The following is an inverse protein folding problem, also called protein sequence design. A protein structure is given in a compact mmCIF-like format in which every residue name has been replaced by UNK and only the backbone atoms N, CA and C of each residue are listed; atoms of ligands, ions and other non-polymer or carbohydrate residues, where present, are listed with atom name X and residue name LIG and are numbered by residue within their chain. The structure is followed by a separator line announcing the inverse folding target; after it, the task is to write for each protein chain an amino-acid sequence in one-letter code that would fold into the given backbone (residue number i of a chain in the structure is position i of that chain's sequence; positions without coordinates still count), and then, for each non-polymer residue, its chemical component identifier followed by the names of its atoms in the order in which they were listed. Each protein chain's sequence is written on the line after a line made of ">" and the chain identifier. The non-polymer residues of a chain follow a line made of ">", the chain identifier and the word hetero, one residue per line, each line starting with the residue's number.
data_IF_272859312391
#
_entry.id   IF_272859312391
#
_cell.length_a   1.000
_cell.length_b   1.000
_cell.length_c   1.000
_cell.angle_alpha   90.00
_cell.angle_beta   90.00
_cell.angle_gamma   90.00
#
_symmetry.space_group_name_H-M   'P 1'
#
loop_
_entity.id
_entity.type
_entity.pdbx_description
1 polymer ?
#
# COMPACT_ATOMS: atom_id res chain seq x y z
N UNK A 1 -21.91 -9.72 6.99
CA UNK A 1 -23.27 -10.18 6.75
C UNK A 1 -22.84 -11.90 7.04
N UNK A 2 -24.01 -12.26 7.26
CA UNK A 2 -24.60 -13.65 7.63
C UNK A 2 -24.19 -14.84 6.69
N UNK A 3 -23.25 -15.42 7.27
CA UNK A 3 -22.90 -16.91 6.88
C UNK A 3 -23.59 -17.49 7.05
N UNK A 4 -24.59 -18.67 6.23
CA UNK A 4 -25.67 -19.65 6.27
C UNK A 4 -24.34 -20.68 7.16
N UNK A 5 -25.23 -21.50 8.26
CA UNK A 5 -24.37 -22.21 9.17
C UNK A 5 -24.47 -23.46 7.87
N UNK A 6 -22.83 -23.97 8.44
CA UNK A 6 -22.64 -25.34 7.07
C UNK A 6 -23.45 -26.46 7.46
N UNK A 7 -24.19 -27.52 6.65
CA UNK A 7 -24.82 -28.79 7.25
C UNK A 7 -24.37 -29.68 8.03
N UNK A 8 -23.43 -29.48 8.34
CA UNK A 8 -22.43 -30.39 9.47
C UNK A 8 -22.17 -30.24 10.54
N UNK A 9 -22.88 -29.63 11.21
CA UNK A 9 -23.50 -29.12 13.23
C UNK A 9 -21.73 -28.36 13.69
N UNK A 10 -21.09 -28.28 12.84
CA UNK A 10 -19.68 -27.03 13.00
C UNK A 10 -21.04 -25.78 13.50
N UNK A 11 -20.75 -25.27 14.79
CA UNK A 11 -21.25 -24.09 14.90
C UNK A 11 -20.51 -23.00 14.26
N UNK A 12 -21.34 -21.81 12.78
CA UNK A 12 -20.64 -21.15 11.90
C UNK A 12 -19.75 -20.36 13.24
N UNK A 13 -18.12 -20.51 13.12
CA UNK A 13 -17.43 -19.57 13.44
C UNK A 13 -17.85 -18.38 13.16
N UNK A 14 -18.67 -17.16 13.53
CA UNK A 14 -19.02 -15.82 13.25
C UNK A 14 -17.98 -14.98 13.08
N UNK A 15 -16.77 -15.23 11.77
CA UNK A 15 -15.82 -14.68 12.15
C UNK A 15 -15.87 -13.09 11.55
N UNK A 16 -15.19 -12.89 12.96
CA UNK A 16 -15.46 -11.15 12.23
C UNK A 16 -15.11 -10.34 11.22
N UNK A 17 -15.74 -8.90 10.30
CA UNK A 17 -14.62 -8.77 9.72
C UNK A 17 -12.93 -8.23 9.23
N UNK A 18 -12.82 -8.08 10.82
CA UNK A 18 -11.58 -7.82 10.58
C UNK A 18 -11.02 -8.92 11.52
N UNK A 19 -11.24 -10.02 11.64
CA UNK A 19 -10.28 -11.42 11.57
C UNK A 19 -10.52 -11.85 10.45
N UNK A 20 -11.25 -11.69 9.57
CA UNK A 20 -11.21 -11.67 8.04
C UNK A 20 -9.76 -11.08 7.14
N UNK A 21 -9.81 -9.46 7.52
CA UNK A 21 -8.75 -8.76 7.13
C UNK A 21 -7.64 -9.10 8.03
N UNK A 22 -7.50 -9.31 9.01
CA UNK A 22 -6.11 -9.50 9.21
C UNK A 22 -5.42 -10.83 8.93
N UNK A 23 -6.36 -11.92 8.28
CA UNK A 23 -5.88 -13.11 7.78
C UNK A 23 -5.79 -12.69 6.85
N UNK A 24 -6.10 -12.16 5.69
CA UNK A 24 -5.98 -11.28 4.45
C UNK A 24 -4.37 -10.97 4.35
N UNK A 25 -4.22 -9.96 5.36
CA UNK A 25 -3.06 -9.21 5.62
C UNK A 25 -1.90 -9.71 5.57
N UNK A 26 -1.93 -11.14 6.95
CA UNK A 26 -1.16 -12.33 6.37
C UNK A 26 -0.63 -12.53 5.33
N UNK A 27 -1.81 -13.40 4.39
CA UNK A 27 -1.49 -14.16 3.34
C UNK A 27 -1.25 -13.11 2.48
N UNK A 28 -1.59 -11.54 2.29
CA UNK A 28 -1.10 -10.36 1.37
C UNK A 28 0.88 -10.57 1.50
N UNK A 29 1.26 -10.61 2.16
CA UNK A 29 2.69 -10.85 2.86
C UNK A 29 3.30 -11.83 2.48
N UNK A 30 2.95 -12.91 3.10
CA UNK A 30 3.16 -14.57 2.34
C UNK A 30 3.40 -14.65 0.76
N UNK A 31 2.30 -13.97 0.16
CA UNK A 31 2.75 -13.39 -1.39
C UNK A 31 3.64 -12.96 -1.98
N UNK A 32 3.33 -11.71 -1.17
CA UNK A 32 4.88 -11.02 -1.22
C UNK A 32 5.89 -11.46 -1.27
N UNK A 33 6.52 -12.18 -0.28
CA UNK A 33 7.21 -12.95 -0.05
C UNK A 33 7.68 -14.02 -0.62
N UNK A 34 6.53 -14.73 -1.36
CA UNK A 34 7.12 -15.57 -2.65
C UNK A 34 7.51 -15.06 -4.18
N UNK A 35 6.76 -13.73 -4.02
CA UNK A 35 7.19 -13.02 -5.43
C UNK A 35 8.34 -12.20 -5.11
N UNK A 36 8.85 -12.42 -3.92
CA UNK A 36 10.48 -12.19 -3.41
C UNK A 36 11.50 -12.86 -4.13
N UNK A 37 11.12 -14.28 -3.37
CA UNK A 37 11.82 -15.50 -3.37
C UNK A 37 11.25 -15.71 -5.74
N UNK A 38 10.74 -15.94 -6.10
CA UNK A 38 10.57 -15.84 -7.36
C UNK A 38 10.98 -14.50 -8.35
N UNK A 39 11.80 -13.47 -7.73
CA UNK A 39 12.25 -12.66 -8.37
C UNK A 39 14.53 -13.07 -8.24
N UNK A 40 14.45 -13.89 -7.71
CA UNK A 40 16.13 -14.41 -7.62
C UNK A 40 16.63 -14.51 -8.62
N UNK A 41 17.67 -13.95 -9.16
CA UNK A 41 18.68 -13.77 -9.94
C UNK A 41 19.15 -15.47 -10.36
N UNK A 42 18.65 -16.27 -10.01
CA UNK A 42 19.59 -17.35 -10.40
C UNK A 42 18.50 -18.20 -10.49
N UNK A 43 17.26 -18.58 -10.44
CA UNK A 43 16.16 -19.09 -10.37
C UNK A 43 14.87 -18.10 -11.00
N UNK A 44 14.59 -17.59 -12.05
CA UNK A 44 13.81 -16.49 -12.32
C UNK A 44 12.55 -17.65 -13.13
N UNK A 45 11.67 -17.57 -12.07
CA UNK A 45 10.12 -18.41 -12.49
C UNK A 45 9.07 -17.12 -12.75
N UNK A 46 9.63 -16.40 -13.80
CA UNK A 46 8.77 -15.47 -14.27
C UNK A 46 6.85 -16.06 -13.88
N UNK A 47 6.71 -17.13 -14.60
CA UNK A 47 5.28 -17.54 -14.48
C UNK A 47 4.82 -17.35 -13.19
N UNK A 48 5.35 -17.78 -11.86
CA UNK A 48 5.26 -17.78 -10.90
C UNK A 48 5.11 -16.06 -10.16
N UNK A 49 6.11 -15.18 -10.93
CA UNK A 49 5.88 -13.60 -10.69
C UNK A 49 4.38 -13.39 -10.94
N UNK A 50 4.43 -13.95 -12.00
CA UNK A 50 3.06 -12.74 -12.52
C UNK A 50 1.60 -13.33 -11.68
N UNK A 51 1.77 -14.90 -11.48
CA UNK A 51 1.05 -15.38 -10.44
C UNK A 51 0.64 -15.03 -9.27
N UNK A 52 1.42 -14.02 -8.65
CA UNK A 52 1.59 -13.34 -7.21
C UNK A 52 0.89 -12.50 -7.11
N UNK A 53 1.59 -11.33 -8.64
CA UNK A 53 1.22 -10.12 -8.84
C UNK A 53 -0.36 -10.24 -9.37
N UNK A 54 -0.70 -11.22 -9.85
CA UNK A 54 -2.45 -11.34 -10.40
C UNK A 54 -3.15 -12.01 -8.50
N UNK A 55 -2.48 -12.72 -7.92
CA UNK A 55 -3.04 -12.98 -6.63
C UNK A 55 -2.74 -11.75 -5.72
N UNK A 56 -1.89 -11.31 -5.57
CA UNK A 56 -2.26 -9.77 -4.92
C UNK A 56 -3.01 -8.48 -4.93
N UNK A 57 -3.41 -8.61 -6.48
CA UNK A 57 -4.49 -8.14 -6.77
C UNK A 57 -5.75 -8.44 -6.53
N UNK A 58 -6.21 -9.84 -6.59
CA UNK A 58 -7.10 -10.46 -5.97
C UNK A 58 -7.42 -10.05 -4.18
N UNK A 59 -6.21 -10.43 -3.60
CA UNK A 59 -6.20 -10.28 -1.92
C UNK A 59 -6.37 -8.74 -1.91
N UNK A 60 -6.08 -7.94 -2.67
CA UNK A 60 -6.46 -6.58 -2.25
C UNK A 60 -7.65 -6.37 -2.48
N UNK A 61 -8.86 -6.46 -3.27
CA UNK A 61 -9.96 -6.27 -3.40
C UNK A 61 -10.71 -7.38 -2.27
N UNK A 62 -10.30 -8.34 -1.79
CA UNK A 62 -10.72 -9.04 -0.18
C UNK A 62 -10.81 -7.96 1.01
N UNK A 63 -9.24 -7.42 0.97
CA UNK A 63 -9.13 -6.33 1.84
C UNK A 63 -10.01 -5.33 1.81
N UNK A 64 -10.47 -4.83 0.89
CA UNK A 64 -11.05 -3.12 0.99
C UNK A 64 -12.33 -3.59 1.00
N UNK A 65 -13.30 -4.96 0.55
CA UNK A 65 -14.43 -5.09 0.93
C UNK A 65 -14.43 -5.73 2.60
N UNK A 66 -13.18 -6.53 2.85
CA UNK A 66 -13.94 -6.38 4.54
C UNK A 66 -13.63 -5.55 5.72
N UNK A 67 -12.88 -4.78 4.97
CA UNK A 67 -12.47 -3.08 5.83
C UNK A 67 -13.48 -2.60 5.81
N UNK A 68 -14.46 -2.51 4.11
CA UNK A 68 -15.90 -1.49 4.24
C UNK A 68 -16.86 -2.28 4.56
N UNK A 69 -16.75 -3.88 5.06
CA UNK A 69 -17.93 -3.91 6.20
C UNK A 69 -17.41 -3.56 7.34
N UNK A 70 -16.21 -3.32 7.70
CA UNK A 70 -16.35 -3.17 9.38
C UNK A 70 -16.55 -1.47 9.24
N UNK A 71 -16.23 -0.64 8.42
CA UNK A 71 -16.95 0.77 8.18
C UNK A 71 -18.23 0.64 8.25
N UNK A 72 -19.28 0.07 7.50
CA UNK A 72 -20.78 -0.38 6.85
C UNK A 72 -20.72 -0.78 8.69
N UNK A 73 -20.34 -1.67 9.09
CA UNK A 73 -20.92 -2.11 10.92
C UNK A 73 -20.82 -0.95 11.50
N UNK A 74 -19.87 0.07 11.37
CA UNK A 74 -19.79 1.19 12.19
C UNK A 74 -20.63 2.86 11.72
N UNK A 75 -21.62 2.32 11.07
CA UNK A 75 -22.99 3.78 10.14
C UNK A 75 -21.83 4.18 9.57
N UNK A 76 -20.98 4.24 8.94
CA UNK A 76 -19.91 5.40 8.45
C UNK A 76 -19.78 4.95 7.03
N UNK A 77 -21.12 5.24 6.79
CA UNK A 77 -21.40 5.03 5.06
C UNK A 77 -20.86 5.44 4.00
N UNK A 78 -20.21 6.71 3.83
CA UNK A 78 -19.14 7.34 3.18
C UNK A 78 -18.05 6.81 2.81
N UNK A 79 -17.50 6.61 4.17
CA UNK A 79 -16.00 5.59 3.95
C UNK A 79 -16.28 4.08 3.18
N UNK A 80 -17.97 3.56 3.76
CA UNK A 80 -17.96 2.22 3.40
C UNK A 80 -18.28 1.92 1.90
N UNK A 81 -18.68 2.98 1.13
CA UNK A 81 -18.37 3.07 0.10
C UNK A 81 -17.75 3.67 -1.34
N UNK A 82 -16.74 4.11 -0.37
CA UNK A 82 -15.44 4.12 -1.14
C UNK A 82 -14.81 2.79 -0.99
N UNK A 83 -14.81 2.37 -0.02
CA UNK A 83 -14.40 1.06 0.09
C UNK A 83 -14.46 -0.10 -0.74
N UNK A 84 -16.28 -0.41 -1.20
CA UNK A 84 -16.96 -0.93 -1.53
C UNK A 84 -16.35 -0.20 -3.25
N UNK A 85 -16.00 0.68 -3.66
CA UNK A 85 -15.92 1.17 -5.02
C UNK A 85 -14.39 0.76 -5.44
N UNK A 86 -13.71 0.85 -4.48
CA UNK A 86 -12.28 0.29 -4.86
C UNK A 86 -11.99 -1.11 -4.64
N UNK A 87 -12.60 -1.88 -4.63
CA UNK A 87 -12.99 -3.51 -4.27
C UNK A 87 -13.09 -4.32 -5.71
N UNK A 88 -14.50 -3.16 -5.80
CA UNK A 88 -14.90 -3.21 -7.41
C UNK A 88 -13.64 -3.22 -8.63
N UNK A 89 -13.20 -1.97 -8.20
CA UNK A 89 -12.04 -1.49 -9.17
C UNK A 89 -10.81 -2.39 -9.32
N UNK A 90 -10.40 -2.33 -8.10
CA UNK A 90 -9.28 -3.97 -8.20
C UNK A 90 -9.72 -4.99 -9.02
N UNK A 91 -11.02 -5.72 -8.79
CA UNK A 91 -11.85 -6.71 -9.51
C UNK A 91 -11.46 -6.22 -10.97
N UNK A 92 -12.29 -5.61 -11.27
CA UNK A 92 -12.12 -5.27 -13.24
C UNK A 92 -11.02 -4.73 -13.42
N UNK A 93 -9.87 -4.63 -12.80
CA UNK A 93 -8.78 -4.67 -13.38
C UNK A 93 -7.95 -5.67 -13.30
N UNK A 94 -8.60 -6.46 -12.19
CA UNK A 94 -7.96 -7.90 -12.65
C UNK A 94 -8.59 -8.92 -13.41
N UNK A 95 -9.67 -8.81 -13.83
CA UNK A 95 -10.75 -9.30 -15.31
C UNK A 95 -9.69 -8.79 -16.21
N UNK A 96 -9.39 -7.63 -16.61
CA UNK A 96 -9.08 -6.80 -17.91
C UNK A 96 -7.55 -7.70 -17.69
N UNK A 97 -6.82 -7.35 -16.90
CA UNK A 97 -5.22 -8.14 -16.46
C UNK A 97 -4.85 -9.21 -16.68
N UNK A 98 -6.37 -10.32 -16.32
CA UNK A 98 -5.86 -11.87 -16.43
C UNK A 98 -6.70 -12.02 -17.89
N UNK A 99 -7.46 -11.46 -18.30
CA UNK A 99 -7.47 -11.78 -20.08
C UNK A 99 -8.02 -13.07 -20.01
N UNK A 100 -8.65 -14.09 -19.33
CA UNK A 100 -9.33 -15.03 -19.47
C UNK A 100 -8.06 -16.01 -19.23
N UNK A 101 -6.73 -15.93 -18.60
CA UNK A 101 -5.95 -16.40 -18.62
C UNK A 101 -6.56 -17.60 -17.62
N UNK A 102 -6.10 -18.86 -17.47
CA UNK A 102 -6.69 -19.66 -15.94
C UNK A 102 -5.38 -19.55 -14.86
N UNK A 103 -5.76 -19.33 -14.10
CA UNK A 103 -4.95 -19.18 -12.98
C UNK A 103 -4.55 -20.10 -12.37
N UNK A 104 -3.33 -20.63 -11.85
CA UNK A 104 -2.83 -21.71 -11.61
C UNK A 104 -3.71 -22.27 -10.45
N UNK A 105 -3.89 -23.59 -10.00
CA UNK A 105 -4.47 -24.02 -9.26
C UNK A 105 -3.96 -23.31 -7.45
N UNK A 106 -2.90 -22.49 -7.28
CA UNK A 106 -2.36 -22.11 -6.19
C UNK A 106 -2.96 -20.92 -5.74
N UNK A 107 -3.43 -20.34 -6.61
CA UNK A 107 -4.01 -18.66 -6.46
C UNK A 107 -5.69 -18.81 -6.95
N UNK A 108 -5.96 -19.91 -7.97
CA UNK A 108 -7.50 -20.18 -8.06
C UNK A 108 -8.28 -19.97 -6.86
N UNK A 109 -8.24 -20.44 -5.43
CA UNK A 109 -9.73 -20.30 -4.51
C UNK A 109 -9.61 -19.17 -4.21
N UNK A 110 -8.01 -17.95 -3.92
CA UNK A 110 -8.06 -16.38 -3.72
C UNK A 110 -8.91 -15.56 -4.90
N UNK A 111 -8.69 -16.25 -6.21
CA UNK A 111 -9.20 -14.74 -7.39
C UNK A 111 -10.81 -15.34 -7.00
N UNK A 112 -11.26 -16.74 -7.17
CA UNK A 112 -12.39 -16.73 -6.86
C UNK A 112 -13.10 -16.29 -5.55
N UNK A 113 -12.50 -16.18 -4.53
CA UNK A 113 -13.27 -15.25 -3.76
C UNK A 113 -13.53 -13.81 -3.78
N UNK A 114 -12.08 -13.54 -4.03
CA UNK A 114 -12.44 -12.30 -4.86
C UNK A 114 -13.55 -11.71 -5.63
N UNK A 115 -13.94 -12.85 -6.98
CA UNK A 115 -14.74 -12.14 -8.05
C UNK A 115 -16.31 -12.50 -6.91
N UNK A 116 -16.59 -13.17 -6.04
CA UNK A 116 -17.56 -13.23 -5.25
C UNK A 116 -18.09 -12.12 -4.27
N UNK A 117 -16.56 -11.72 -3.77
CA UNK A 117 -16.37 -10.25 -2.75
C UNK A 117 -17.00 -9.19 -3.62
N UNK A 118 -16.62 -9.23 -4.59
CA UNK A 118 -16.61 -8.04 -5.92
C UNK A 118 -18.41 -8.13 -6.22
N UNK A 119 -18.83 -9.41 -6.00
CA UNK A 119 -20.30 -9.16 -6.49
C UNK A 119 -21.13 -8.76 -4.85
N UNK A 120 -20.40 -9.14 -4.00
CA UNK A 120 -20.91 -8.72 -2.83
C UNK A 120 -20.76 -6.93 -2.25
N UNK A 121 -19.24 -6.46 -2.90
CA UNK A 121 -19.45 -5.01 -2.86
C UNK A 121 -20.09 -4.09 -3.65
N UNK A 122 -20.39 -4.77 -4.89
CA UNK A 122 -21.38 -4.03 -5.59
C UNK A 122 -22.49 -3.53 -5.17
N UNK A 123 -23.30 -4.75 -4.46
CA UNK A 123 -24.35 -4.51 -3.52
C UNK A 123 -23.92 -3.77 -2.21
N UNK A 124 -22.89 -4.01 -1.47
CA UNK A 124 -22.98 -3.35 -0.31
C UNK A 124 -22.52 -1.75 -0.66
N UNK A 125 -22.45 -0.98 -1.99
CA UNK A 125 -22.24 -0.14 -2.31
C UNK A 125 -23.10 0.87 -2.47
N UNK A 126 -23.88 -0.11 -3.29
CA UNK A 126 -25.66 0.42 -3.59
C UNK A 126 -26.52 0.38 -2.12
N UNK A 127 -26.25 -0.09 -0.88
CA UNK A 127 -26.83 0.34 0.17
C UNK A 127 -26.09 0.68 0.69
N UNK A 128 -25.29 1.14 0.66
CA UNK A 128 -24.29 2.22 1.76
C UNK A 128 -24.44 3.81 1.34
N UNK A 129 -24.93 4.27 -0.15
CA UNK A 129 -24.78 5.37 -0.92
C UNK A 129 -26.44 5.67 -0.81
N UNK A 130 -27.66 4.35 -0.60
CA UNK A 130 -28.62 4.99 -0.53
C UNK A 130 -29.02 5.09 1.00
N UNK A 131 -28.25 4.87 1.97
CA UNK A 131 -28.07 5.53 3.25
C UNK A 131 -27.79 6.79 3.58
N UNK A 132 -26.64 7.02 2.94
CA UNK A 132 -25.89 7.98 3.33
C UNK A 132 -26.96 9.42 2.45
N UNK A 133 -27.64 8.61 0.93
CA UNK A 133 -28.30 9.91 0.96
C UNK A 133 -29.79 10.40 1.93
N UNK A 134 -30.41 9.10 2.51
CA UNK A 134 -31.19 9.05 2.98
C UNK A 134 -30.87 10.09 4.42
N UNK A 135 -29.40 10.17 4.95
CA UNK A 135 -29.04 10.89 6.15
C UNK A 135 -29.20 12.36 5.62
N UNK A 136 -28.32 12.56 4.54
CA UNK A 136 -28.39 13.72 3.79
C UNK A 136 -29.45 14.65 3.57
N UNK A 137 -30.60 13.97 3.82
CA UNK A 137 -31.90 14.30 3.56
C UNK A 137 -32.54 14.37 4.81
N UNK A 138 -32.58 14.19 5.80
CA UNK A 138 -32.82 14.61 7.40
C UNK A 138 -32.27 15.75 7.84
N UNK A 139 -30.99 16.56 7.25
CA UNK A 139 -30.31 16.71 7.71
C UNK A 139 -30.49 18.70 6.84
N UNK A 140 -30.97 18.63 5.61
CA UNK A 140 -31.34 19.35 5.03
C UNK A 140 -33.10 19.70 5.15
N UNK A 141 -33.85 19.05 5.90
CA UNK A 141 -35.14 19.07 6.58
C UNK A 141 -35.04 20.02 7.75
N UNK A 142 -33.88 19.65 8.79
CA UNK A 142 -33.87 20.52 9.89
C UNK A 142 -33.01 21.86 10.11
N UNK A 143 -32.49 22.20 8.61
CA UNK A 143 -32.12 23.46 8.12
C UNK A 143 -32.94 24.72 7.69
N UNK A 144 -34.17 24.22 7.53
CA UNK A 144 -35.45 24.97 6.99
C UNK A 144 -35.92 26.12 8.29
N UNK A 145 -36.00 25.68 9.36
CA UNK A 145 -36.60 26.63 10.42
C UNK A 145 -35.92 26.77 12.02
N UNK A 146 -34.28 26.33 11.92
CA UNK A 146 -33.86 27.21 12.74
C UNK A 146 -32.95 28.32 12.13
N UNK A 147 -33.68 29.37 12.20
CA UNK A 147 -32.62 30.70 12.23
C UNK A 147 -32.51 30.97 13.56
N UNK A 148 -31.63 31.51 14.03
CA UNK A 148 -31.10 31.96 15.20
C UNK A 148 -30.50 31.41 16.07
N UNK A 149 -30.15 30.14 16.39
CA UNK A 149 -29.00 30.84 17.38
C UNK A 149 -28.51 29.42 17.86
N UNK A 150 -27.33 28.67 17.39
CA UNK A 150 -25.51 28.44 18.03
C UNK A 150 -24.78 27.86 16.79
N UNK A 151 -24.15 29.89 16.62
CA UNK A 151 -23.09 29.56 15.84
C UNK A 151 -21.59 29.32 16.63
N UNK A 152 -21.66 28.16 16.89
CA UNK A 152 -20.36 27.86 17.69
C UNK A 152 -19.66 26.40 17.05
N UNK A 153 -20.65 25.33 16.59
CA UNK A 153 -19.76 24.36 16.18
C UNK A 153 -19.46 23.96 14.42
N UNK A 154 -19.67 25.11 14.14
CA UNK A 154 -19.08 24.81 12.74
C UNK A 154 -17.67 25.16 12.21
N UNK A 155 -16.67 24.84 13.02
CA UNK A 155 -15.54 25.57 12.82
C UNK A 155 -14.70 24.68 12.79
N UNK A 156 -15.00 23.54 12.85
CA UNK A 156 -14.60 21.82 12.96
C UNK A 156 -14.47 20.96 11.72
N UNK A 157 -15.14 21.61 10.68
CA UNK A 157 -15.17 21.11 9.02
C UNK A 157 -13.82 21.51 8.17
N UNK A 158 -13.29 22.87 9.06
CA UNK A 158 -12.24 23.22 8.33
C UNK A 158 -10.30 23.31 8.53
N UNK A 159 -10.31 22.05 9.47
CA UNK A 159 -8.99 22.33 9.98
C UNK A 159 -8.11 21.18 9.23
N UNK A 160 -7.49 21.91 8.51
CA UNK A 160 -6.25 21.10 7.71
C UNK A 160 -6.16 19.89 8.59
N UNK A 161 -5.51 18.49 7.70
CA UNK A 161 -4.65 17.52 8.54
C UNK A 161 -3.19 18.20 9.09
N UNK A 162 -2.67 19.05 9.05
CA UNK A 162 -1.49 19.58 8.80
C UNK A 162 -1.53 20.30 10.31
N UNK A 163 -3.31 20.66 11.08
CA UNK A 163 -3.15 21.75 12.09
C UNK A 163 -3.49 20.41 13.19
N UNK A 164 -3.94 19.11 12.57
CA UNK A 164 -4.48 18.06 13.91
C UNK A 164 -3.12 16.79 14.19
N UNK A 165 -1.67 16.95 13.76
CA UNK A 165 -0.58 16.09 13.93
C UNK A 165 -0.94 15.90 15.14
N UNK A 166 -1.31 16.12 16.23
CA UNK A 166 -1.00 15.70 17.38
C UNK A 166 -2.74 14.92 17.85
N UNK A 167 -3.64 15.06 17.26
CA UNK A 167 -4.49 14.45 17.39
C UNK A 167 -4.37 13.03 16.43
N UNK A 168 -3.81 12.27 16.82
CA UNK A 168 -3.55 10.81 16.09
C UNK A 168 -4.96 10.34 16.48
N UNK A 169 -6.11 10.34 15.68
CA UNK A 169 -7.09 8.97 16.12
C UNK A 169 -6.96 7.71 15.89
N UNK A 170 -6.53 6.67 16.55
CA UNK A 170 -6.05 5.34 16.86
C UNK A 170 -7.25 4.84 15.55
N UNK A 171 -6.75 3.89 14.44
CA UNK A 171 -7.19 2.87 13.81
C UNK A 171 -8.11 2.31 14.58
N UNK A 172 -7.87 1.58 15.74
CA UNK A 172 -8.48 0.96 16.87
C UNK A 172 -9.66 1.15 17.67
N UNK A 173 -9.95 2.77 17.16
CA UNK A 173 -11.27 3.60 17.54
C UNK A 173 -11.15 4.50 18.31
N UNK A 174 -12.44 5.08 19.46
CA UNK A 174 -12.36 6.39 19.97
C UNK A 174 -12.13 5.76 21.54
N UNK A 175 -12.24 4.45 22.14
CA UNK A 175 -11.48 4.11 23.17
C UNK A 175 -9.91 4.08 22.84
N UNK A 176 -9.37 5.38 23.46
CA UNK A 176 -7.80 5.68 23.81
C UNK A 176 -7.22 4.52 24.02
N UNK A 177 -6.68 3.33 24.20
CA UNK A 177 -5.61 2.54 24.78
C UNK A 177 -4.29 3.20 23.90
N UNK A 178 -4.07 3.82 25.36
CA UNK A 178 -2.62 4.09 25.59
C UNK A 178 -1.62 2.54 25.81
N UNK A 179 -1.09 1.94 24.96
CA UNK A 179 -0.67 0.82 25.00
C UNK A 179 0.33 1.05 25.89
N UNK A 180 1.70 2.00 25.79
CA UNK A 180 2.62 2.50 26.29
C UNK A 180 3.03 3.79 26.27
N UNK A 181 3.72 4.44 27.29
CA UNK A 181 3.91 6.14 27.25
C UNK A 181 5.11 6.16 26.96
N UNK A 182 6.08 6.65 26.30
CA UNK A 182 7.57 6.27 26.06
C UNK A 182 8.16 7.17 26.60
N UNK A 183 8.92 7.06 27.55
CA UNK A 183 9.55 8.21 28.51
C UNK A 183 11.34 8.60 28.10
N UNK A 184 12.19 9.23 27.47
CA UNK A 184 11.24 10.41 27.39
C UNK A 184 10.64 10.95 26.02
N UNK A 185 9.68 12.16 26.56
CA UNK A 185 8.97 12.49 25.37
C UNK A 185 9.33 13.07 24.46
N UNK A 186 9.02 12.26 23.00
CA UNK A 186 9.65 12.62 21.95
C UNK A 186 9.75 14.71 21.81
N UNK A 187 11.04 15.14 21.37
CA UNK A 187 10.90 15.93 21.46
C UNK A 187 11.71 16.53 19.78
N UNK A 188 10.44 17.45 19.03
CA UNK A 188 10.79 17.79 17.66
C UNK A 188 12.35 18.18 17.44
N UNK A 189 12.96 17.77 16.70
CA UNK A 189 14.18 18.24 16.51
C UNK A 189 14.38 18.95 15.24
N UNK A 190 14.55 20.45 15.17
CA UNK A 190 14.53 21.08 14.14
C UNK A 190 15.74 20.64 13.16
N UNK A 191 15.33 19.66 12.18
CA UNK A 191 16.36 19.55 11.00
C UNK A 191 16.74 20.13 10.26
N UNK A 192 17.71 20.43 10.23
CA UNK A 192 18.32 21.44 9.00
C UNK A 192 17.80 20.84 7.72
N UNK A 193 17.23 21.72 7.00
CA UNK A 193 17.13 20.98 5.24
C UNK A 193 18.08 21.03 5.05
N UNK A 194 18.59 19.19 4.96
CA UNK A 194 19.83 18.78 3.56
C UNK A 194 19.63 19.32 2.40
N UNK A 195 20.49 20.35 2.24
CA UNK A 195 20.64 20.60 0.85
C UNK A 195 21.73 19.40 -0.14
N UNK A 196 20.93 18.37 -1.18
CA UNK A 196 21.84 17.05 -1.71
C UNK A 196 22.45 18.19 -2.93
N UNK A 197 23.98 18.19 -2.83
CA UNK A 197 24.64 18.83 -4.10
C UNK A 197 24.51 17.51 -5.49
N UNK A 198 23.59 18.03 -6.04
CA UNK A 198 23.02 17.01 -7.19
C UNK A 198 24.28 17.60 -8.86
N UNK A 199 24.95 18.93 -8.50
CA UNK A 199 25.74 18.89 -9.53
C UNK A 199 27.01 18.05 -9.79
N UNK A 200 27.16 17.71 -8.43
CA UNK A 200 28.20 16.73 -8.37
C UNK A 200 28.34 15.72 -9.49
N UNK A 201 27.07 15.05 -9.72
CA UNK A 201 26.45 14.12 -10.15
C UNK A 201 26.93 13.87 -11.90
N UNK A 202 26.71 15.73 -11.98
CA UNK A 202 26.80 16.03 -13.62
C UNK A 202 27.89 16.38 -13.68
N UNK A 203 29.14 15.61 -13.22
CA UNK A 203 30.42 15.83 -13.36
C UNK A 203 31.12 15.18 -14.47
N UNK A 204 30.83 14.98 -15.92
CA UNK A 204 31.16 14.10 -16.93
C UNK A 204 32.85 14.52 -17.28
N UNK A 205 33.16 13.97 -17.82
CA UNK A 205 35.04 13.78 -18.13
C UNK A 205 34.43 14.19 -19.84
N UNK A 206 35.31 15.08 -20.26
CA UNK A 206 34.75 15.34 -21.76
C UNK A 206 35.80 14.21 -22.87
N UNK A 207 34.44 13.49 -23.50
CA UNK A 207 35.14 12.52 -24.39
C UNK A 207 36.17 13.23 -24.73
N UNK A 208 37.67 12.42 -25.03
CA UNK A 208 38.14 12.72 -25.65
C UNK A 208 38.60 12.00 -27.01
N UNK A 209 38.35 12.99 -28.33
CA UNK A 209 38.61 12.50 -29.59
C UNK A 209 39.64 11.86 -29.89
N UNK A 210 39.34 10.19 -30.20
CA UNK A 210 40.24 9.47 -30.53
C UNK A 210 41.62 9.48 -31.39
N UNK A 211 42.08 11.41 -31.71
CA UNK A 211 43.53 11.61 -32.64
C UNK A 211 44.36 11.40 -31.62
N UNK A 212 44.18 10.86 -30.19
CA UNK A 212 45.79 10.69 -28.99
C UNK A 212 46.08 9.23 -28.98
N UNK A 213 44.99 8.32 -29.53
CA UNK A 213 45.19 7.02 -29.47
C UNK A 213 44.85 6.57 -30.41
N UNK A 214 45.87 6.98 -31.66
CA UNK A 214 46.81 6.37 -32.95
C UNK A 214 48.15 5.83 -32.28
N UNK A 215 48.11 4.52 -31.52
CA UNK A 215 49.36 3.86 -31.52
C UNK A 215 49.31 2.67 -30.30
N UNK A 216 47.80 1.81 -30.70
CA UNK A 216 48.18 0.32 -30.21
C UNK A 216 46.78 -0.76 -30.70
N UNK A 217 47.06 -1.38 -31.82
CA UNK A 217 45.91 -2.21 -32.15
C UNK A 217 45.58 -3.27 -31.06
N UNK A 218 44.11 -3.51 -31.33
CA UNK A 218 43.46 -4.48 -31.08
C UNK A 218 43.36 -5.47 -29.84
N UNK A 219 41.99 -5.19 -28.88
CA UNK A 219 41.18 -6.34 -28.49
C UNK A 219 40.55 -6.13 -27.80
N UNK A 220 38.95 -6.55 -27.72
CA UNK A 220 38.19 -7.34 -26.45
C UNK A 220 37.58 -6.57 -25.71
N UNK A 221 36.83 -6.13 -25.80
CA UNK A 221 35.25 -6.36 -24.71
C UNK A 221 36.06 -6.67 -23.06
N UNK A 222 36.03 -5.72 -21.87
CA UNK A 222 36.40 -6.14 -20.78
C UNK A 222 36.25 -5.33 -19.73
N UNK A 223 34.72 -5.32 -18.98
CA UNK A 223 34.54 -4.19 -18.14
C UNK A 223 35.75 -4.26 -16.86
N UNK A 224 36.75 -3.62 -16.83
CA UNK A 224 37.13 -3.50 -15.76
C UNK A 224 37.24 -2.58 -14.52
N UNK A 225 36.34 -2.79 -13.75
CA UNK A 225 36.07 -2.19 -12.52
C UNK A 225 38.04 -2.39 -12.18
N UNK A 226 38.67 -1.15 -12.11
CA UNK A 226 39.76 -0.71 -11.04
C UNK A 226 39.41 -0.96 -9.99
N UNK A 227 39.43 -1.50 -8.67
CA UNK A 227 40.23 -2.08 -7.34
C UNK A 227 41.54 -1.27 -7.56
N UNK A 228 41.89 -0.42 -7.10
CA UNK A 228 43.71 0.57 -6.79
C UNK A 228 44.69 -0.50 -6.73
N UNK A 229 45.25 -0.88 -6.61
CA UNK A 229 46.59 -1.53 -6.93
C UNK A 229 47.72 -0.81 -6.31
N UNK A 230 47.44 -0.30 -4.53
CA UNK A 230 48.63 0.33 -4.64
C UNK A 230 50.34 -0.13 -4.41
N UNK A 231 51.31 0.14 -5.30
CA UNK A 231 51.92 -0.59 -5.37
C UNK A 231 53.68 0.87 -4.89
N UNK A 232 54.00 -0.01 -3.58
CA UNK A 232 55.25 0.39 -3.23
C UNK A 232 55.88 1.62 -3.25
N UNK A 233 56.27 1.95 -2.12
CA UNK A 233 57.41 1.89 -1.49
C UNK A 233 58.22 2.66 -1.40
N UNK A 234 59.04 3.43 -0.73
CA UNK A 234 60.48 3.96 -0.54
C UNK A 234 61.21 4.44 -1.69
N UNK A 235 61.72 5.46 -1.28
CA UNK A 235 62.89 6.08 -1.93
C UNK A 235 63.12 7.92 -1.33
N UNK A 236 63.51 8.20 -0.23
CA UNK A 236 63.98 9.51 0.24
C UNK A 236 65.20 9.85 0.89
N UNK A 237 65.63 10.46 0.45
CA UNK A 237 67.21 10.65 1.81
C UNK A 237 67.99 9.47 2.17
N UNK A 238 69.35 9.55 2.13
CA UNK A 238 70.34 10.54 1.56
C UNK A 238 71.18 11.43 2.90
N UNK A 239 72.01 10.95 3.25
CA UNK A 239 72.39 11.47 4.61
C UNK A 239 73.87 10.97 5.38
N UNK A 240 75.14 11.23 4.45
CA UNK A 240 76.37 11.22 5.46
C UNK A 240 76.72 10.29 6.50
#
# INVERSE_FOLDING_TARGET
>A
AYVPSNKAGRKAVNTSPEEMYRLYEHLKLDVFDLSELASNPNDEDEALYEECSTAMQGIKTILCFFLGERYNSMLKDREAYLLYNRAVEYCDALEEESGGKSASALFAPVLETARNVAGMARIGRCVTHARAIEASKGESDLKGEASASASAAADEAAKRLLDHLEDSQSFVGAAGRQVYSLPPAPKSLPCHPFLLDTAIDHIVYPSIPAELTSNSEGKKEEVRTIRGSISSMFGWGGGQ
#
